data_IF_865877914701
#
_entry.id   IF_865877914701
#
_cell.length_a   1.000
_cell.length_b   1.000
_cell.length_c   1.000
_cell.angle_alpha   90.00
_cell.angle_beta   90.00
_cell.angle_gamma   90.00
#
_symmetry.space_group_name_H-M   'P 1'
#
loop_
_entity.id
_entity.type
_entity.pdbx_description
1 polymer ?
#
# COMPACT_ATOMS: atom_id res chain seq x y z
N UNK A 1 -13.86 7.42 13.24
CA UNK A 1 -13.48 6.22 12.95
C UNK A 1 -13.98 6.10 11.47
N UNK A 2 -12.89 4.57 11.54
CA UNK A 2 -12.68 4.43 9.76
C UNK A 2 -14.00 4.21 9.23
N UNK A 3 -14.54 4.30 8.27
CA UNK A 3 -15.79 4.71 7.78
C UNK A 3 -15.82 3.59 6.18
N UNK A 4 -15.93 2.32 6.84
CA UNK A 4 -15.81 1.70 5.33
C UNK A 4 -16.77 1.76 4.20
N UNK A 5 -17.59 2.20 4.37
CA UNK A 5 -18.78 2.87 3.28
C UNK A 5 -18.28 3.85 2.48
N UNK A 6 -17.71 5.03 2.95
CA UNK A 6 -16.36 5.80 2.50
C UNK A 6 -15.40 5.31 1.34
N UNK A 7 -14.68 4.51 2.13
CA UNK A 7 -14.12 3.78 1.66
C UNK A 7 -14.13 2.06 0.40
N UNK A 8 -15.23 1.81 0.78
CA UNK A 8 -16.26 1.24 -0.24
C UNK A 8 -16.42 1.74 -1.71
N UNK A 9 -16.77 3.08 -1.47
CA UNK A 9 -17.53 4.44 -2.25
C UNK A 9 -16.33 4.68 -2.92
N UNK A 10 -15.39 4.98 -2.63
CA UNK A 10 -13.82 5.32 -3.02
C UNK A 10 -13.24 4.76 -4.24
N UNK A 11 -13.28 3.20 -3.86
CA UNK A 11 -12.93 1.84 -4.60
C UNK A 11 -13.73 1.95 -5.93
N UNK A 12 -15.07 2.24 -5.64
CA UNK A 12 -16.31 2.13 -6.74
C UNK A 12 -16.99 3.52 -7.76
N UNK A 13 -16.06 4.30 -7.43
CA UNK A 13 -16.07 5.89 -7.88
C UNK A 13 -14.58 5.19 -9.20
N UNK A 14 -13.75 5.10 -8.32
CA UNK A 14 -12.99 4.84 -9.29
C UNK A 14 -12.69 3.71 -10.23
N UNK A 15 -13.35 2.58 -10.21
CA UNK A 15 -13.67 1.60 -10.90
C UNK A 15 -14.05 1.69 -12.09
N UNK A 16 -15.35 2.52 -11.61
CA UNK A 16 -16.37 3.04 -12.66
C UNK A 16 -15.83 3.72 -13.55
N UNK A 17 -15.01 5.09 -13.20
CA UNK A 17 -14.19 6.03 -14.08
C UNK A 17 -13.27 5.30 -15.18
N UNK A 18 -12.46 3.97 -14.52
CA UNK A 18 -11.78 3.79 -15.40
C UNK A 18 -12.07 2.43 -16.26
N UNK A 19 -13.68 1.56 -15.75
CA UNK A 19 -14.01 0.91 -17.11
C UNK A 19 -14.81 2.10 -18.13
N UNK A 20 -15.57 3.74 -17.63
CA UNK A 20 -15.94 4.08 -18.69
C UNK A 20 -14.51 4.49 -19.76
N UNK A 21 -13.99 5.10 -19.16
CA UNK A 21 -12.66 5.68 -19.94
C UNK A 21 -11.76 4.62 -20.94
N UNK A 22 -11.18 3.36 -20.40
CA UNK A 22 -10.53 2.07 -21.35
C UNK A 22 -11.49 1.39 -21.89
N UNK A 23 -13.21 1.80 -21.83
CA UNK A 23 -13.78 0.45 -22.07
C UNK A 23 -13.53 -0.93 -21.89
N UNK A 24 -13.30 -1.27 -20.92
CA UNK A 24 -13.17 -2.43 -20.19
C UNK A 24 -14.60 -2.99 -20.31
N UNK A 25 -14.64 -4.29 -20.91
CA UNK A 25 -15.99 -5.22 -20.37
C UNK A 25 -16.08 -5.96 -19.30
N UNK A 26 -17.04 -6.27 -19.29
CA UNK A 26 -16.93 -7.56 -17.62
C UNK A 26 -16.58 -8.97 -17.75
N UNK A 27 -16.40 -9.05 -18.95
CA UNK A 27 -15.90 -10.27 -19.51
C UNK A 27 -14.43 -10.14 -18.66
N UNK A 28 -13.70 -9.09 -19.34
CA UNK A 28 -12.01 -8.86 -18.97
C UNK A 28 -11.84 -8.69 -17.46
N UNK A 29 -12.61 -7.70 -16.94
CA UNK A 29 -12.55 -8.15 -15.63
C UNK A 29 -12.47 -9.28 -14.81
N UNK A 30 -13.61 -10.37 -15.14
CA UNK A 30 -13.76 -11.51 -14.63
C UNK A 30 -12.32 -12.32 -14.72
N UNK A 31 -12.10 -12.23 -15.90
CA UNK A 31 -10.68 -13.23 -15.94
C UNK A 31 -9.66 -12.15 -15.35
N UNK A 32 -9.13 -10.98 -15.25
CA UNK A 32 -8.43 -10.72 -14.03
C UNK A 32 -8.92 -10.88 -12.55
N UNK A 33 -10.39 -10.54 -12.54
CA UNK A 33 -10.06 -11.76 -11.06
C UNK A 33 -10.31 -12.92 -10.95
N UNK A 34 -10.03 -13.92 -11.83
CA UNK A 34 -9.54 -15.21 -12.03
C UNK A 34 -7.57 -15.50 -11.76
N UNK A 35 -7.44 -14.56 -12.77
CA UNK A 35 -5.70 -14.47 -12.65
C UNK A 35 -4.94 -14.05 -11.02
N UNK A 36 -5.99 -12.99 -10.66
CA UNK A 36 -5.82 -12.67 -9.18
C UNK A 36 -5.92 -13.66 -8.69
N UNK A 37 -6.66 -14.57 -8.41
CA UNK A 37 -7.14 -15.73 -7.59
C UNK A 37 -6.13 -16.95 -8.04
N UNK A 38 -5.58 -17.41 -8.94
CA UNK A 38 -4.08 -17.70 -8.79
C UNK A 38 -2.96 -17.36 -8.37
N UNK A 39 -2.83 -15.94 -8.73
CA UNK A 39 -1.52 -15.18 -8.19
C UNK A 39 -1.70 -14.98 -6.57
N UNK A 40 -2.82 -15.25 -5.70
CA UNK A 40 -2.69 -14.78 -4.57
C UNK A 40 -2.82 -16.22 -3.55
N UNK A 41 -2.84 -17.49 -4.45
CA UNK A 41 -3.31 -18.46 -3.54
C UNK A 41 -1.88 -19.17 -3.20
N UNK A 42 -1.80 -19.07 -2.09
CA UNK A 42 -0.72 -19.96 -0.91
C UNK A 42 0.19 -20.90 -1.89
N UNK A 43 1.25 -20.74 -2.57
CA UNK A 43 1.99 -21.64 -2.52
C UNK A 43 3.41 -22.35 -1.91
N UNK A 44 3.43 -23.10 -1.21
CA UNK A 44 4.43 -22.94 -0.38
C UNK A 44 6.16 -22.97 -1.09
N UNK A 45 6.07 -23.26 -2.35
CA UNK A 45 7.03 -23.66 -3.07
C UNK A 45 7.75 -22.19 -3.87
N UNK A 46 6.91 -20.86 -3.56
CA UNK A 46 7.28 -20.01 -4.23
C UNK A 46 8.66 -19.32 -3.58
N UNK A 47 9.02 -19.22 -2.47
CA UNK A 47 9.93 -19.01 -1.42
C UNK A 47 11.21 -20.09 -2.57
N UNK A 48 11.32 -20.47 -2.92
CA UNK A 48 12.55 -21.64 -3.85
C UNK A 48 12.06 -20.95 -5.41
N UNK A 49 11.36 -20.62 -5.60
CA UNK A 49 11.27 -20.23 -7.48
C UNK A 49 12.08 -19.07 -7.77
N UNK A 50 12.69 -19.30 -8.26
CA UNK A 50 13.35 -18.40 -9.52
C UNK A 50 12.27 -17.16 -10.43
N UNK A 51 11.59 -17.67 -10.42
CA UNK A 51 10.03 -16.49 -11.26
C UNK A 51 9.24 -16.68 -9.96
N UNK A 52 8.55 -15.21 -10.41
CA UNK A 52 7.71 -14.75 -9.63
C UNK A 52 6.24 -14.78 -10.59
N UNK A 53 5.38 -15.45 -10.49
CA UNK A 53 3.88 -15.27 -11.05
C UNK A 53 3.37 -13.95 -10.50
N UNK A 54 3.32 -13.18 -11.17
CA UNK A 54 2.63 -11.43 -10.65
C UNK A 54 1.43 -10.88 -11.72
N UNK A 55 0.41 -10.81 -11.38
CA UNK A 55 -0.46 -10.45 -12.46
C UNK A 55 -0.27 -9.18 -12.86
N UNK A 56 -0.56 -8.67 -14.18
CA UNK A 56 -0.01 -7.77 -15.04
C UNK A 56 -0.72 -6.42 -14.41
N UNK A 57 -0.42 -5.74 -13.91
CA UNK A 57 -1.16 -4.37 -13.24
C UNK A 57 -0.97 -3.47 -14.46
N UNK A 58 0.06 -3.48 -15.22
CA UNK A 58 -0.35 -2.39 -16.60
C UNK A 58 -1.13 -2.54 -17.02
N UNK A 59 -1.97 -3.83 -17.11
CA UNK A 59 -3.67 -4.02 -17.96
C UNK A 59 -4.58 -3.44 -16.88
N UNK A 60 -5.75 -2.65 -17.57
CA UNK A 60 -6.57 -1.90 -17.22
C UNK A 60 -7.85 -3.06 -16.38
N UNK A 61 -8.03 -4.59 -17.18
CA UNK A 61 -8.79 -5.42 -16.48
C UNK A 61 -8.20 -5.98 -15.11
N UNK A 62 -7.65 -6.42 -15.15
CA UNK A 62 -6.61 -6.23 -14.03
C UNK A 62 -6.66 -5.49 -12.69
N UNK A 63 -5.92 -4.37 -13.10
CA UNK A 63 -6.86 -3.22 -11.93
C UNK A 63 -8.04 -3.04 -11.24
N UNK A 64 -8.40 -2.90 -12.36
CA UNK A 64 -10.16 -3.26 -11.74
C UNK A 64 -10.90 -4.00 -11.20
N UNK A 65 -10.61 -5.42 -11.92
CA UNK A 65 -10.16 -6.49 -10.85
C UNK A 65 -9.67 -6.46 -9.39
N UNK A 66 -8.50 -5.58 -9.12
CA UNK A 66 -8.00 -5.09 -7.93
C UNK A 66 -9.05 -4.27 -7.06
N UNK A 67 -9.00 -3.49 -7.64
CA UNK A 67 -10.14 -2.29 -7.27
C UNK A 67 -11.30 -2.64 -6.71
N UNK A 68 -11.92 -3.90 -7.48
CA UNK A 68 -13.30 -4.76 -7.25
C UNK A 68 -13.00 -5.60 -5.79
N UNK A 69 -12.19 -6.49 -5.43
CA UNK A 69 -11.85 -7.42 -5.06
C UNK A 69 -11.42 -7.24 -3.39
N UNK A 70 -9.80 -6.08 -3.88
CA UNK A 70 -9.01 -6.58 -2.57
C UNK A 70 -8.55 -5.20 -2.05
N UNK A 71 -9.00 -3.96 -2.93
CA UNK A 71 -8.62 -2.89 -2.53
C UNK A 71 -9.23 -2.36 -1.67
N UNK A 72 -10.43 -2.18 -1.15
CA UNK A 72 -10.92 -2.47 0.24
C UNK A 72 -10.27 -2.89 1.17
N UNK A 73 -10.30 -4.20 1.21
CA UNK A 73 -10.00 -5.28 1.82
C UNK A 73 -8.22 -5.11 2.89
N UNK A 74 -7.49 -4.72 2.01
CA UNK A 74 -6.10 -4.47 2.05
C UNK A 74 -6.12 -2.49 2.70
N UNK A 75 -7.39 -2.19 2.54
CA UNK A 75 -6.87 -0.63 3.25
C UNK A 75 -7.52 -1.14 4.44
N UNK A 76 -8.57 -1.85 4.88
CA UNK A 76 -9.06 -1.90 5.99
C UNK A 76 -8.42 -2.86 6.93
N UNK A 77 -7.01 -4.11 6.26
CA UNK A 77 -6.26 -4.41 6.65
C UNK A 77 -4.82 -3.32 7.26
N UNK A 78 -4.67 -2.75 6.63
CA UNK A 78 -3.81 -1.69 6.75
C UNK A 78 -4.28 -0.95 8.30
N UNK A 79 -5.43 -0.65 8.31
CA UNK A 79 -5.99 0.58 8.90
C UNK A 79 -6.45 -0.41 10.62
N UNK A 80 -6.83 -1.60 10.73
CA UNK A 80 -6.91 -2.24 11.36
C UNK A 80 -5.77 -2.50 12.34
N UNK A 81 -4.86 -2.75 11.42
CA UNK A 81 -3.68 -3.15 12.47
C UNK A 81 -2.42 -1.87 12.50
N UNK A 82 -2.83 -0.84 11.89
CA UNK A 82 -2.20 0.35 12.33
C UNK A 82 -2.59 0.99 13.86
N UNK A 83 -4.41 0.66 13.93
CA UNK A 83 -4.91 1.55 15.12
C UNK A 83 -4.85 0.48 16.35
N UNK A 84 -4.50 -0.70 15.83
CA UNK A 84 -3.92 -1.59 17.20
C UNK A 84 -2.54 -1.07 17.47
N UNK A 85 -1.42 -1.13 16.76
CA UNK A 85 0.00 -0.36 17.14
C UNK A 85 -0.30 0.59 17.60
N UNK A 86 -1.16 1.86 17.46
CA UNK A 86 -1.24 3.02 18.04
C UNK A 86 -1.76 2.40 19.38
N UNK A 87 -2.86 1.64 19.91
CA UNK A 87 -3.46 1.41 21.02
C UNK A 87 -2.58 0.72 21.83
N UNK A 88 -1.24 0.12 21.25
CA UNK A 88 -0.36 -0.21 21.93
C UNK A 88 0.95 0.48 22.78
N UNK A 89 0.96 1.37 21.91
CA UNK A 89 1.65 2.57 22.50
C UNK A 89 1.01 3.77 21.68
N UNK A 90 0.35 4.57 21.78
CA UNK A 90 0.01 6.19 21.47
C UNK A 90 1.23 7.25 21.25
N UNK A 91 2.56 6.91 22.50
CA UNK A 91 3.03 8.03 22.52
C UNK A 91 4.11 7.99 21.50
N UNK A 92 5.12 7.08 21.18
CA UNK A 92 5.65 6.49 19.96
C UNK A 92 5.08 7.70 18.97
N UNK A 93 3.71 7.48 18.24
CA UNK A 93 3.48 7.85 16.92
C UNK A 93 3.00 9.35 17.01
N UNK A 94 2.38 9.72 18.49
CA UNK A 94 2.61 11.15 18.85
C UNK A 94 3.62 11.91 18.64
N UNK A 95 4.86 11.53 18.72
CA UNK A 95 6.29 12.04 19.10
C UNK A 95 7.16 11.48 17.43
N UNK A 96 6.57 10.58 17.28
CA UNK A 96 6.74 10.43 15.55
C UNK A 96 6.34 11.67 14.27
N UNK A 97 5.39 11.84 14.73
CA UNK A 97 4.28 13.10 14.31
C UNK A 97 5.04 14.26 14.57
N UNK A 98 4.92 14.45 15.89
CA UNK A 98 5.00 16.55 16.15
C UNK A 98 6.64 16.86 16.25
N UNK A 99 7.23 15.13 16.86
CA UNK A 99 8.87 15.41 16.67
C UNK A 99 9.88 15.58 15.55
N UNK A 100 9.17 15.31 14.23
CA UNK A 100 10.03 15.45 13.59
C UNK A 100 10.30 16.83 12.74
N UNK A 101 11.22 17.03 12.33
CA UNK A 101 12.57 17.85 11.86
C UNK A 101 11.93 18.51 10.63
N UNK A 102 11.22 17.53 9.91
CA UNK A 102 11.28 17.24 8.35
C UNK A 102 9.74 18.25 8.21
N UNK A 103 9.20 18.56 8.75
CA UNK A 103 8.01 19.13 8.69
C UNK A 103 6.65 18.47 8.40
N UNK A 104 6.73 17.09 8.03
CA UNK A 104 6.20 16.08 7.38
C UNK A 104 5.93 14.81 8.00
N UNK A 105 5.57 14.14 7.95
CA UNK A 105 5.26 12.59 8.09
C UNK A 105 5.93 11.92 6.93
N UNK A 106 7.19 11.43 7.12
CA UNK A 106 7.02 10.43 5.86
C UNK A 106 6.89 8.94 5.66
N UNK A 107 5.85 8.86 5.05
CA UNK A 107 5.47 7.04 4.28
C UNK A 107 6.11 6.56 3.02
N UNK A 108 6.49 5.61 3.59
CA UNK A 108 7.27 4.69 2.32
C UNK A 108 6.25 3.24 1.92
N UNK A 109 5.93 3.25 0.72
CA UNK A 109 4.54 1.80 0.95
C UNK A 109 5.44 1.43 -0.41
N UNK A 110 6.17 -0.31 0.23
CA UNK A 110 6.64 -1.31 -0.47
C UNK A 110 5.76 -2.40 -1.67
N UNK A 111 5.87 -2.39 -2.52
CA UNK A 111 4.92 -3.14 -3.64
C UNK A 111 3.30 -2.49 -3.00
N UNK A 112 3.26 -1.36 -2.86
CA UNK A 112 2.09 -0.63 -2.72
C UNK A 112 0.90 -0.53 -3.53
N UNK A 113 0.84 -1.12 -4.52
CA UNK A 113 0.51 -1.14 -5.86
C UNK A 113 -0.17 0.43 -6.09
N UNK A 114 -2.11 0.37 -5.81
CA UNK A 114 -2.75 1.48 -6.07
C UNK A 114 -2.29 2.34 -5.21
N UNK A 115 -1.89 2.12 -3.73
CA UNK A 115 -1.77 2.85 -2.82
C UNK A 115 -2.32 2.34 -1.64
N UNK A 116 -3.55 1.90 -1.82
CA UNK A 116 -4.06 1.43 -0.88
C UNK A 116 -3.75 1.13 0.52
N UNK A 117 -2.48 1.21 0.99
CA UNK A 117 -1.76 1.18 2.61
C UNK A 117 -2.00 3.08 2.67
N UNK A 118 -1.12 3.76 2.08
CA UNK A 118 -1.74 4.91 2.27
C UNK A 118 -2.87 5.13 2.57
N UNK A 119 -3.88 4.81 1.75
CA UNK A 119 -5.13 5.34 2.49
C UNK A 119 -5.64 4.98 3.79
N UNK A 120 -5.12 3.47 3.94
CA UNK A 120 -5.33 3.03 5.26
C UNK A 120 -4.85 3.93 6.79
N UNK A 121 -3.26 4.11 5.97
CA UNK A 121 -2.71 4.98 7.28
C UNK A 121 -2.81 6.05 7.61
N UNK A 122 -3.52 7.19 6.36
CA UNK A 122 -3.94 8.18 6.36
C UNK A 122 -5.42 8.28 7.25
N UNK A 123 -6.46 7.20 6.68
CA UNK A 123 -7.54 7.45 7.53
C UNK A 123 -7.44 7.41 8.98
N UNK A 124 -6.11 6.74 9.84
CA UNK A 124 -6.31 5.86 11.13
C UNK A 124 -5.72 7.45 11.86
N UNK A 125 -4.42 7.57 10.92
CA UNK A 125 -3.16 8.45 11.90
C UNK A 125 -4.61 9.83 12.01
N UNK A 126 -4.99 9.93 10.85
CA UNK A 126 -5.85 11.48 11.04
C UNK A 126 -6.72 11.18 11.96
N UNK A 127 -7.29 10.19 11.80
CA UNK A 127 -8.56 9.51 13.18
C UNK A 127 -7.80 9.90 14.19
N UNK A 128 -6.38 9.29 14.39
CA UNK A 128 -6.07 9.82 16.23
C UNK A 128 -5.41 11.06 16.65
N UNK A 129 -4.96 11.62 15.61
CA UNK A 129 -3.76 12.51 15.76
C UNK A 129 -4.46 14.05 15.03
N UNK A 130 -5.55 14.32 14.79
CA UNK A 130 -6.05 15.28 13.33
C UNK A 130 -5.57 14.97 12.57
N UNK A 131 -5.32 16.58 11.72
CA UNK A 131 -4.44 16.73 10.34
C UNK A 131 -3.19 16.96 10.48
N UNK A 132 -2.27 16.84 9.58
CA UNK A 132 -0.39 16.91 9.65
C UNK A 132 -0.28 16.84 8.50
N UNK A 133 0.74 17.74 7.88
CA UNK A 133 1.44 17.10 6.86
C UNK A 133 1.57 15.63 6.52
N UNK A 134 1.82 15.17 5.41
CA UNK A 134 2.36 13.49 5.04
C UNK A 134 2.84 13.83 3.51
N UNK A 135 3.97 13.12 3.20
CA UNK A 135 4.55 13.17 2.41
C UNK A 135 4.91 11.52 2.21
N UNK A 136 4.03 10.71 0.76
CA UNK A 136 4.23 9.69 0.81
C UNK A 136 4.59 8.95 -0.36
N UNK A 137 5.79 8.07 -0.43
CA UNK A 137 6.16 7.55 -1.57
C UNK A 137 6.01 5.91 -2.06
N UNK A 138 5.43 5.73 -2.83
CA UNK A 138 5.02 4.58 -3.19
C UNK A 138 5.90 3.76 -4.31
N UNK A 139 6.31 2.54 -4.16
CA UNK A 139 7.66 2.24 -4.69
C UNK A 139 6.96 0.84 -4.89
N UNK A 140 6.30 0.64 -6.30
CA UNK A 140 6.37 -0.74 -7.08
C UNK A 140 6.55 -0.71 -8.71
N UNK A 141 6.50 -2.27 -9.03
CA UNK A 141 7.61 -2.49 -10.12
C UNK A 141 6.36 -2.51 -11.39
N UNK A 142 5.19 -1.89 -11.62
CA UNK A 142 3.58 -1.51 -12.10
C UNK A 142 3.12 -0.29 -12.39
N UNK A 143 4.15 0.46 -13.00
CA UNK A 143 4.37 1.69 -13.54
C UNK A 143 2.57 2.41 -13.18
N UNK A 144 1.17 1.84 -14.27
CA UNK A 144 0.09 1.92 -14.45
C UNK A 144 -0.84 2.08 -13.69
N UNK A 145 -0.20 1.54 -11.85
CA UNK A 145 -0.69 1.91 -10.55
C UNK A 145 -0.50 3.52 -10.20
N UNK A 146 0.29 4.34 -10.65
CA UNK A 146 0.64 5.21 -10.10
C UNK A 146 -1.03 6.23 -11.10
N UNK A 147 -1.11 5.90 -12.35
CA UNK A 147 -2.62 6.29 -12.41
C UNK A 147 -3.91 5.92 -11.69
N UNK A 148 -3.57 4.89 -11.40
CA UNK A 148 -4.98 4.31 -10.41
C UNK A 148 -5.15 5.31 -9.00
N UNK A 149 -3.66 5.29 -8.61
CA UNK A 149 -3.34 6.06 -7.30
C UNK A 149 -3.70 8.09 -7.95
N UNK A 150 -3.30 8.51 -8.93
CA UNK A 150 -4.09 9.41 -8.62
C UNK A 150 -5.42 10.15 -8.92
N UNK A 151 -5.94 8.61 -9.32
CA UNK A 151 -7.59 8.63 -9.99
C UNK A 151 -7.99 8.75 -8.13
N UNK A 152 -7.48 7.74 -7.37
CA UNK A 152 -8.18 7.83 -6.04
C UNK A 152 -8.13 8.92 -4.97
N UNK A 153 -6.78 9.72 -5.38
CA UNK A 153 -6.53 11.00 -4.88
C UNK A 153 -7.16 12.12 -5.40
N UNK A 154 -7.57 12.03 -6.62
CA UNK A 154 -8.68 13.49 -7.29
C UNK A 154 -10.14 12.75 -6.33
N UNK A 155 -10.65 11.83 -6.47
CA UNK A 155 -12.01 11.14 -5.64
C UNK A 155 -11.94 11.63 -4.61
N UNK A 156 -10.87 11.36 -3.57
CA UNK A 156 -10.77 11.66 -2.56
C UNK A 156 -11.13 13.53 -1.91
N UNK A 157 -10.31 13.88 -3.35
CA UNK A 157 -10.20 15.89 -2.84
C UNK A 157 -11.62 16.03 -3.53
N UNK A 158 -11.77 16.03 -4.36
CA UNK A 158 -13.15 16.11 -5.05
C UNK A 158 -14.48 16.01 -4.92
N UNK A 159 -14.63 14.83 -4.18
CA UNK A 159 -15.49 14.06 -3.64
C UNK A 159 -15.99 14.89 -2.53
N UNK A 160 -16.69 14.03 -2.04
CA UNK A 160 -17.51 14.36 -0.58
C UNK A 160 -17.04 12.84 0.62
N UNK A 161 -15.44 12.86 1.27
CA UNK A 161 -14.93 11.82 1.89
C UNK A 161 -14.68 12.83 3.45
N UNK A 162 -15.34 13.96 3.59
CA UNK A 162 -15.00 14.55 5.10
C UNK A 162 -13.78 14.26 5.48
N UNK A 163 -13.30 14.32 6.56
CA UNK A 163 -12.06 14.49 6.98
C UNK A 163 -10.65 14.01 6.14
N UNK A 164 -10.88 12.60 5.79
CA UNK A 164 -10.23 11.57 5.12
C UNK A 164 -10.07 12.35 3.34
N UNK A 165 -11.25 13.40 2.43
CA UNK A 165 -10.61 14.01 1.73
C UNK A 165 -10.13 15.31 1.85
N UNK A 166 -10.35 15.63 3.18
CA UNK A 166 -9.57 17.24 3.37
C UNK A 166 -8.13 16.77 3.88
N UNK A 167 -7.56 15.33 4.32
CA UNK A 167 -6.18 14.78 4.81
C UNK A 167 -5.38 14.98 3.50
N UNK A 168 -6.11 14.21 2.15
CA UNK A 168 -4.89 14.23 1.12
C UNK A 168 -5.64 15.62 0.32
N UNK A 169 -5.78 16.80 0.48
CA UNK A 169 -5.39 18.26 -0.19
C UNK A 169 -4.31 18.37 -0.01
N UNK A 170 -4.11 19.47 -1.35
CA UNK A 170 -2.64 20.03 -1.31
C UNK A 170 -1.93 20.60 -0.54
N UNK A 171 -2.51 20.98 0.80
CA UNK A 171 -2.01 21.36 2.03
C UNK A 171 -1.28 20.49 3.02
N UNK A 172 -2.01 19.29 3.12
CA UNK A 172 -1.56 18.20 4.02
C UNK A 172 -0.81 17.01 3.48
N UNK A 173 -1.09 16.60 1.47
CA UNK A 173 -0.81 15.41 1.50
C UNK A 173 0.07 15.48 0.05
N UNK A 174 1.37 15.27 -0.12
CA UNK A 174 2.01 15.04 -0.96
C UNK A 174 2.56 13.92 -1.34
N UNK A 175 2.61 13.59 -2.46
CA UNK A 175 2.87 11.86 -2.95
C UNK A 175 3.92 11.80 -4.10
N UNK A 176 4.78 10.81 -4.16
CA UNK A 176 5.34 10.77 -5.24
C UNK A 176 5.32 9.17 -5.25
N UNK A 177 5.74 8.72 -6.62
CA UNK A 177 5.41 6.85 -7.21
C UNK A 177 7.02 6.59 -7.77
N UNK A 178 7.18 5.71 -7.32
CA UNK A 178 8.75 5.14 -8.09
C UNK A 178 8.37 3.66 -8.51
N UNK A 179 8.66 4.10 -10.03
CA UNK A 179 8.47 2.43 -10.45
C UNK A 179 9.84 1.65 -10.79
N UNK A 180 10.00 0.68 -9.91
CA UNK A 180 11.07 0.22 -8.99
C UNK A 180 10.86 -1.73 -8.46
N UNK A 181 11.28 -2.10 -9.37
CA UNK A 181 11.46 -3.56 -8.82
C UNK A 181 12.29 -4.21 -7.23
N UNK A 182 11.38 -4.13 -6.73
CA UNK A 182 12.05 -4.36 -5.28
C UNK A 182 12.95 -5.61 -4.59
N UNK A 183 12.35 -6.92 -6.10
CA UNK A 183 13.60 -7.42 -5.95
C UNK A 183 14.95 -7.90 -6.35
N UNK A 184 15.03 -6.32 -7.42
CA UNK A 184 15.76 -6.21 -7.89
C UNK A 184 16.85 -5.50 -7.25
N UNK A 185 18.39 -5.07 -7.78
CA UNK A 185 19.36 -3.85 -6.72
C UNK A 185 18.37 -2.12 -7.11
N UNK A 186 18.28 -2.18 -5.85
CA UNK A 186 17.48 -0.66 -5.31
C UNK A 186 18.66 0.52 -5.46
N UNK A 187 17.58 1.51 -6.38
CA UNK A 187 18.38 2.54 -6.63
C UNK A 187 18.62 3.44 -5.81
N UNK A 188 19.51 4.63 -5.60
CA UNK A 188 19.60 5.87 -4.93
C UNK A 188 18.26 6.27 -4.20
N UNK A 189 17.17 6.48 -5.66
CA UNK A 189 15.93 7.41 -4.94
C UNK A 189 15.16 6.46 -4.33
N UNK A 190 15.16 4.67 -4.55
CA UNK A 190 14.21 3.82 -3.37
C UNK A 190 15.16 4.33 -1.96
N UNK A 191 16.65 4.40 -2.01
CA UNK A 191 17.42 3.69 -0.97
C UNK A 191 16.99 5.25 -0.11
N UNK A 192 16.52 6.46 -0.34
CA UNK A 192 16.38 7.38 0.03
C UNK A 192 14.99 7.39 0.64
N UNK A 193 14.18 7.36 -0.22
CA UNK A 193 12.56 6.77 0.19
C UNK A 193 12.29 6.07 1.48
N UNK A 194 13.17 5.06 1.34
CA UNK A 194 13.36 4.11 2.43
C UNK A 194 14.00 4.62 3.23
N UNK A 195 15.08 5.50 3.71
CA UNK A 195 15.46 5.70 4.78
C UNK A 195 15.08 6.96 5.58
N UNK A 196 14.22 7.62 4.92
CA UNK A 196 13.47 9.14 4.96
C UNK A 196 12.42 8.87 5.10
N UNK A 197 11.40 7.53 5.54
CA UNK A 197 9.94 6.90 6.13
C UNK A 197 10.32 7.33 7.51
N UNK A 198 9.51 7.39 8.40
CA UNK A 198 9.10 7.52 9.54
C UNK A 198 8.16 5.88 9.84
N UNK A 199 7.32 5.68 8.72
CA UNK A 199 6.58 4.49 8.55
C UNK A 199 7.01 3.61 7.23
N UNK A 200 7.45 2.69 7.32
CA UNK A 200 7.44 1.72 6.10
C UNK A 200 6.38 0.65 5.62
N UNK A 201 5.38 0.85 4.97
CA UNK A 201 4.37 -0.76 4.98
C UNK A 201 4.83 -1.49 4.04
N UNK A 202 4.55 -2.88 3.99
CA UNK A 202 4.78 -3.72 3.04
C UNK A 202 3.39 -4.97 3.00
N UNK A 203 2.38 -4.87 2.45
CA UNK A 203 0.94 -5.28 2.38
C UNK A 203 0.88 -6.22 1.52
N UNK A 204 0.82 -7.76 2.20
CA UNK A 204 0.14 -8.12 0.79
C UNK A 204 1.48 -9.12 -0.08
N UNK A 205 2.36 -7.88 -0.19
CA UNK A 205 3.69 -8.29 -1.59
C UNK A 205 3.87 -9.58 -1.08
N UNK A 206 4.52 -10.47 -0.01
CA UNK A 206 4.94 -11.38 0.18
C UNK A 206 3.96 -12.72 -0.41
N UNK A 207 2.60 -12.50 -0.58
CA UNK A 207 1.15 -13.19 -0.71
C UNK A 207 0.89 -13.18 -2.44
N UNK A 208 1.75 -12.14 -2.86
CA UNK A 208 2.01 -11.81 -4.39
C UNK A 208 2.61 -12.09 -5.33
N UNK A 209 3.85 -11.67 -4.70
CA UNK A 209 5.45 -11.89 -5.50
C UNK A 209 6.28 -12.53 -4.57
N UNK A 210 6.22 -13.32 -4.03
CA UNK A 210 6.66 -13.93 -3.44
C UNK A 210 8.28 -14.90 -4.12
N UNK A 211 9.46 -14.65 -3.85
CA UNK A 211 10.30 -15.85 -4.83
C UNK A 211 11.49 -15.84 -3.81
N UNK A 212 12.43 -16.66 -4.50
CA UNK A 212 13.88 -16.79 -3.63
C UNK A 212 14.40 -15.81 -2.94
N UNK A 213 14.54 -14.60 -3.54
CA UNK A 213 15.10 -12.70 -2.93
C UNK A 213 14.64 -12.48 -2.29
N UNK A 214 12.94 -13.02 -2.37
CA UNK A 214 12.22 -11.85 -1.26
C UNK A 214 12.79 -11.40 0.03
N UNK A 215 13.20 -13.02 0.81
CA UNK A 215 13.81 -12.86 2.36
C UNK A 215 14.90 -11.98 2.31
N UNK A 216 15.76 -12.15 1.40
CA UNK A 216 17.04 -11.01 1.10
C UNK A 216 16.71 -9.72 1.49
N UNK A 217 15.48 -9.14 0.19
CA UNK A 217 14.82 -7.92 0.26
C UNK A 217 14.53 -7.22 1.40
N UNK A 218 13.49 -8.14 2.16
CA UNK A 218 13.43 -8.08 3.47
C UNK A 218 13.76 -7.82 4.31
N UNK A 219 15.03 -8.14 4.56
CA UNK A 219 16.32 -7.87 5.14
C UNK A 219 16.86 -6.76 4.92
N UNK A 220 16.96 -6.53 3.99
CA UNK A 220 17.83 -5.08 3.61
C UNK A 220 17.19 -4.39 3.75
N UNK A 221 15.89 -4.23 3.38
CA UNK A 221 15.03 -3.16 3.51
C UNK A 221 14.54 -2.32 4.95
N UNK A 222 14.25 -4.16 6.41
CA UNK A 222 13.99 -3.79 7.72
C UNK A 222 14.99 -3.97 8.54
N UNK A 223 15.89 -3.73 7.91
CA UNK A 223 17.28 -3.94 8.91
C UNK A 223 17.04 -5.52 10.13
N UNK A 224 16.22 -6.45 9.77
CA UNK A 224 15.63 -7.48 10.64
C UNK A 224 16.88 -8.38 11.29
N UNK A 225 16.58 -8.40 12.14
CA UNK A 225 17.61 -9.46 13.26
C UNK A 225 16.31 -11.01 13.02
N UNK A 226 17.43 -11.75 12.57
CA UNK A 226 17.27 -12.92 11.41
C UNK A 226 16.39 -14.01 12.57
N UNK A 227 16.10 -13.85 13.79
CA UNK A 227 14.78 -14.45 14.84
C UNK A 227 13.54 -13.89 14.32
N UNK A 228 13.48 -12.35 14.18
CA UNK A 228 12.07 -11.74 14.28
C UNK A 228 11.61 -12.42 12.24
N UNK A 229 12.07 -12.73 11.45
CA UNK A 229 11.86 -13.17 10.34
C UNK A 229 11.25 -14.54 10.39
N UNK A 230 12.10 -15.62 11.78
CA UNK A 230 11.26 -17.09 11.63
C UNK A 230 9.65 -16.61 12.20
N UNK A 231 9.29 -15.37 12.69
CA UNK A 231 7.99 -15.47 13.39
C UNK A 231 7.23 -14.58 12.24
N UNK A 232 7.59 -14.51 11.49
CA UNK A 232 6.60 -14.14 10.38
C UNK A 232 6.28 -15.16 9.53
N UNK A 233 6.74 -16.27 9.44
CA UNK A 233 6.33 -17.42 8.72
C UNK A 233 5.48 -17.65 9.77
N UNK A 234 5.14 -17.88 10.74
CA UNK A 234 3.65 -18.46 11.41
C UNK A 234 2.58 -17.76 11.19
N UNK A 235 2.72 -16.40 10.69
CA UNK A 235 1.40 -15.67 10.66
C UNK A 235 1.03 -15.51 9.06
N UNK A 236 -0.29 -16.69 8.62
CA UNK A 236 -0.65 -16.90 7.30
C UNK A 236 -1.67 -15.39 6.91
N UNK A 237 -1.22 -14.00 7.58
CA UNK A 237 -1.74 -12.75 7.05
C UNK A 237 -0.93 -11.60 7.14
N UNK A 238 0.18 -11.38 6.01
CA UNK A 238 1.48 -10.67 5.75
C UNK A 238 0.96 -9.38 5.75
N UNK A 239 0.73 -8.97 6.28
CA UNK A 239 1.07 -7.32 6.09
C UNK A 239 1.76 -6.25 7.59
N UNK A 240 3.15 -6.42 6.91
CA UNK A 240 4.38 -5.71 7.55
C UNK A 240 4.58 -4.28 7.61
N UNK A 241 4.15 -3.83 8.98
CA UNK A 241 4.36 -2.41 9.06
C UNK A 241 5.45 -1.95 10.06
N UNK A 242 6.63 -1.58 9.69
CA UNK A 242 7.92 -1.19 10.44
C UNK A 242 7.60 0.31 10.47
N UNK A 243 8.61 0.89 11.56
CA UNK A 243 9.00 2.26 11.86
C UNK A 243 10.21 2.81 11.75
N UNK A 244 11.01 3.49 11.69
CA UNK A 244 11.98 4.23 11.44
C UNK A 244 12.33 5.00 12.62
N UNK A 245 12.92 4.83 13.47
CA UNK A 245 13.91 5.97 14.36
C UNK A 245 14.75 7.02 13.66
#
# INVERSE_FOLDING_TARGET
>A
MFDCEEISRLYVSVLQEHIADSRVNTADIRIGIQNMKEVYKPDPTYLSSTIVDVANYNDVAHRCAYLHKYAPLHTALVAEMLSRAILEDPQLYKELIHNNNSGSFNLCCLGGGPGTDVIGVLAVLNACFGLFQVSATIIDCMVNWNETFASMISELRYGNYGSLGVSVSDQYFQWNYLEHNLLGKMTDQVNRAISRAHLITMVKFVSASACKDTPMMIKVTFVMDTNLFNSYHSLNNSCLIHFTH
#
